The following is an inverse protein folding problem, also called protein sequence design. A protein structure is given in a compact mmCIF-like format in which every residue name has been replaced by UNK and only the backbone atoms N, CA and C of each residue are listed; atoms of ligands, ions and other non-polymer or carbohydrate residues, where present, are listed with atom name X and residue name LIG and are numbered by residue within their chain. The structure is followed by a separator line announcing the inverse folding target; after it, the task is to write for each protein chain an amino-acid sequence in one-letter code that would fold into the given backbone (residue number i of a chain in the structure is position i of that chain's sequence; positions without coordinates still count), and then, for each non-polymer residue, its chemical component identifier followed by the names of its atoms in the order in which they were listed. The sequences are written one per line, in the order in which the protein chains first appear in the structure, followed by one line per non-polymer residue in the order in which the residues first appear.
data_IF_746654721103
#
_entry.id   IF_746654721103
#
_cell.length_a   1.000
_cell.length_b   1.000
_cell.length_c   1.000
_cell.angle_alpha   90.00
_cell.angle_beta   90.00
_cell.angle_gamma   90.00
#
_symmetry.space_group_name_H-M   'P 1'
#
loop_
_entity.id
_entity.type
_entity.pdbx_description
1 polymer ?
#
# COMPACT_ATOMS: atom_id res chain seq x y z
N UNK A 1 5.45 8.82 -27.58
CA UNK A 1 6.44 8.29 -26.18
C UNK A 1 5.75 6.54 -25.89
N UNK A 2 6.12 5.26 -25.78
CA UNK A 2 5.63 4.38 -25.17
C UNK A 2 6.32 4.43 -23.28
N UNK A 3 5.15 4.12 -22.56
CA UNK A 3 5.06 3.81 -21.24
C UNK A 3 4.85 2.61 -20.83
N UNK A 4 5.93 1.61 -20.54
CA UNK A 4 5.09 1.02 -19.40
C UNK A 4 5.10 0.75 -18.17
N UNK A 5 3.74 0.51 -17.82
CA UNK A 5 4.02 -0.07 -16.47
C UNK A 5 3.79 -1.43 -15.85
N UNK A 6 4.30 -1.53 -14.73
CA UNK A 6 4.66 -3.13 -14.52
C UNK A 6 4.69 -3.34 -12.87
N UNK A 7 3.04 -4.45 -12.97
CA UNK A 7 2.91 -4.77 -11.62
C UNK A 7 2.74 -6.33 -11.72
N UNK A 8 2.14 -6.75 -10.43
CA UNK A 8 2.17 -8.34 -10.28
C UNK A 8 0.43 -8.64 -10.42
N UNK A 9 -0.46 -7.17 -10.60
CA UNK A 9 -1.70 -7.53 -10.55
C UNK A 9 -2.04 -6.53 -11.35
N UNK A 10 -3.34 -6.87 -12.14
CA UNK A 10 -4.18 -5.50 -13.02
C UNK A 10 -4.90 -4.54 -11.98
N UNK A 11 -5.23 -5.80 -11.05
CA UNK A 11 -5.98 -4.83 -9.42
C UNK A 11 -5.47 -3.69 -9.55
N UNK A 12 -3.91 -3.92 -8.80
CA UNK A 12 -2.90 -2.73 -8.38
C UNK A 12 -3.41 -2.22 -9.07
N UNK A 13 -2.63 -1.54 -10.50
CA UNK A 13 -2.89 -0.71 -11.02
C UNK A 13 -4.10 0.22 -11.40
N UNK A 14 -5.22 -0.60 -11.37
CA UNK A 14 -6.71 -0.07 -11.15
C UNK A 14 -6.73 0.88 -10.36
N UNK A 15 -6.63 0.20 -9.08
CA UNK A 15 -7.02 0.69 -7.65
C UNK A 15 -6.21 1.70 -7.37
N UNK A 16 -4.93 2.17 -7.45
CA UNK A 16 -4.00 2.67 -7.22
C UNK A 16 -3.13 3.82 -7.84
N UNK A 17 -3.19 3.24 -9.11
CA UNK A 17 -2.65 4.68 -10.26
C UNK A 17 -3.23 4.82 -11.54
N UNK A 18 -4.82 4.51 -11.65
CA UNK A 18 -5.48 5.09 -12.76
C UNK A 18 -5.74 6.35 -12.80
N UNK A 19 -5.67 6.95 -12.16
CA UNK A 19 -5.44 8.20 -12.22
C UNK A 19 -4.10 8.89 -13.02
N UNK A 20 -3.12 8.44 -13.02
CA UNK A 20 -1.88 8.81 -13.17
C UNK A 20 -1.92 8.04 -14.71
N UNK A 21 -2.66 7.26 -14.58
CA UNK A 21 -2.46 6.48 -15.88
C UNK A 21 -3.35 7.24 -17.38
N UNK A 22 -4.61 7.87 -16.94
CA UNK A 22 -5.77 8.74 -17.22
C UNK A 22 -4.95 10.00 -17.78
N UNK A 23 -4.15 10.12 -17.16
CA UNK A 23 -3.17 11.46 -17.14
C UNK A 23 -1.96 11.27 -17.87
N UNK A 24 -1.46 10.29 -18.23
CA UNK A 24 -0.58 10.01 -19.43
C UNK A 24 -1.33 9.67 -20.09
N UNK A 25 -2.31 9.30 -20.50
CA UNK A 25 -3.19 8.86 -21.81
C UNK A 25 -3.77 10.47 -22.25
N UNK A 26 -4.09 11.37 -21.84
CA UNK A 26 -4.33 12.78 -21.82
C UNK A 26 -2.96 13.38 -22.17
N UNK A 27 -1.96 12.88 -21.95
CA UNK A 27 -0.98 13.63 -22.64
C UNK A 27 -0.51 13.18 -24.09
N UNK A 28 -1.56 11.88 -24.09
CA UNK A 28 -0.62 11.73 -25.72
C UNK A 28 0.63 10.61 -25.60
N UNK A 29 0.62 9.81 -24.50
CA UNK A 29 1.50 8.63 -24.74
C UNK A 29 0.36 7.50 -24.60
N UNK A 30 1.47 6.56 -25.39
CA UNK A 30 0.78 5.17 -25.18
C UNK A 30 1.16 4.56 -24.22
N UNK A 31 -0.11 4.35 -23.60
CA UNK A 31 0.23 3.23 -22.00
C UNK A 31 0.27 1.59 -22.45
N UNK A 32 1.36 1.07 -21.79
CA UNK A 32 1.22 -0.54 -22.29
C UNK A 32 1.29 -0.98 -20.65
N UNK A 33 -0.03 -1.47 -20.49
CA UNK A 33 0.21 -2.74 -18.77
C UNK A 33 0.56 -3.49 -19.09
N UNK A 34 1.42 -4.23 -17.99
CA UNK A 34 2.01 -5.50 -18.08
C UNK A 34 1.95 -6.70 -16.66
N UNK A 35 0.91 -7.07 -16.42
CA UNK A 35 0.54 -7.77 -15.20
C UNK A 35 -0.16 -8.87 -15.67
N UNK A 36 0.08 -9.93 -14.81
CA UNK A 36 -1.06 -11.18 -14.91
C UNK A 36 -2.20 -11.28 -15.17
N UNK A 37 -3.34 -11.41 -16.20
CA UNK A 37 -4.64 -11.19 -16.65
C UNK A 37 -5.26 -11.84 -14.93
N UNK A 38 -5.84 -10.47 -14.70
CA UNK A 38 -7.45 -10.98 -14.04
C UNK A 38 -8.32 -9.76 -14.17
N UNK A 39 -9.75 -9.88 -13.01
CA UNK A 39 -11.02 -9.19 -13.65
C UNK A 39 -10.78 -7.84 -13.92
N UNK A 40 -9.66 -7.35 -13.40
CA UNK A 40 -10.03 -5.89 -13.91
C UNK A 40 -8.76 -5.18 -15.47
N UNK A 41 -8.32 -6.34 -15.33
CA UNK A 41 -8.00 -6.29 -16.97
C UNK A 41 -8.57 -5.18 -17.75
N UNK A 42 -9.56 -5.98 -18.13
CA UNK A 42 -10.77 -5.06 -19.16
C UNK A 42 -10.74 -3.64 -19.04
N UNK A 43 -10.49 -3.47 -17.42
CA UNK A 43 -11.31 -1.74 -17.36
C UNK A 43 -10.05 -1.16 -17.66
N UNK A 44 -8.47 -1.67 -17.69
CA UNK A 44 -7.51 -1.00 -18.14
C UNK A 44 -7.48 -0.97 -19.92
N UNK A 45 -7.80 -1.78 -20.10
CA UNK A 45 -7.88 -1.88 -21.76
C UNK A 45 -8.99 -1.16 -22.29
N UNK A 46 -10.68 -0.84 -21.66
CA UNK A 46 -11.38 0.01 -21.63
C UNK A 46 -11.10 1.68 -21.50
N UNK A 47 -9.83 1.66 -20.49
CA UNK A 47 -9.71 3.23 -20.33
C UNK A 47 -8.28 3.36 -21.36
N UNK A 48 -7.89 2.17 -22.41
CA UNK A 48 -7.08 3.09 -23.62
C UNK A 48 -5.76 2.55 -23.17
N UNK A 49 -5.57 2.29 -22.49
CA UNK A 49 -4.41 0.89 -21.90
C UNK A 49 -4.05 -0.12 -22.96
N UNK A 50 -3.14 -0.57 -23.46
CA UNK A 50 -2.20 -1.91 -24.36
C UNK A 50 -1.80 -2.75 -23.19
N UNK A 51 -3.23 -4.23 -23.24
CA UNK A 51 -2.57 -4.82 -21.78
C UNK A 51 -1.35 -6.04 -22.53
N UNK A 52 -0.68 -6.53 -21.53
CA UNK A 52 0.79 -7.61 -22.01
C UNK A 52 0.51 -8.56 -21.18
N UNK A 53 -0.31 -9.61 -20.91
CA UNK A 53 -0.03 -10.44 -19.62
C UNK A 53 1.32 -10.88 -19.50
N UNK A 54 1.67 -11.33 -18.60
CA UNK A 54 2.85 -12.05 -17.86
C UNK A 54 2.63 -12.76 -16.67
N UNK A 55 3.62 -14.01 -16.54
CA UNK A 55 3.32 -15.10 -16.10
C UNK A 55 3.85 -15.05 -14.75
N UNK A 56 3.55 -14.13 -13.48
CA UNK A 56 4.63 -13.45 -12.48
C UNK A 56 3.24 -14.05 -11.31
N UNK A 57 3.89 -15.09 -10.56
CA UNK A 57 3.78 -15.59 -9.32
C UNK A 57 3.88 -14.50 -8.42
N UNK A 58 2.88 -13.80 -7.52
CA UNK A 58 3.18 -12.64 -6.66
C UNK A 58 3.88 -13.20 -5.02
N UNK A 59 4.02 -14.63 -5.05
CA UNK A 59 3.99 -15.25 -4.20
C UNK A 59 5.18 -16.03 -4.24
N UNK A 60 6.33 -15.94 -3.17
CA UNK A 60 7.24 -17.03 -3.23
C UNK A 60 8.82 -16.67 -3.89
N UNK A 61 9.84 -17.28 -3.88
CA UNK A 61 11.12 -17.06 -5.02
C UNK A 61 11.23 -18.23 -5.12
N UNK A 62 11.31 -18.79 -6.64
CA UNK A 62 11.59 -19.97 -7.10
C UNK A 62 12.40 -19.04 -8.43
N UNK A 63 13.74 -19.88 -8.50
CA UNK A 63 14.90 -19.59 -8.96
C UNK A 63 14.62 -19.92 -10.61
N UNK A 64 14.14 -20.51 -10.53
CA UNK A 64 13.66 -21.32 -12.37
C UNK A 64 12.37 -20.54 -12.69
N UNK A 65 11.48 -20.20 -12.00
CA UNK A 65 10.39 -19.24 -12.27
C UNK A 65 10.58 -17.87 -12.25
N UNK A 66 11.27 -17.68 -11.70
CA UNK A 66 12.28 -15.86 -11.41
C UNK A 66 12.99 -15.85 -13.43
N UNK A 67 13.72 -16.93 -13.55
CA UNK A 67 14.54 -16.75 -14.46
C UNK A 67 13.59 -16.79 -15.90
N UNK A 68 12.37 -17.60 -15.94
CA UNK A 68 11.18 -17.67 -16.84
C UNK A 68 11.04 -16.36 -16.80
N UNK A 69 10.21 -15.57 -15.84
CA UNK A 69 9.92 -14.17 -15.64
C UNK A 69 10.71 -13.21 -16.60
N UNK A 70 12.13 -13.08 -16.22
CA UNK A 70 13.54 -12.13 -16.76
C UNK A 70 12.95 -12.33 -18.23
N UNK A 71 13.06 -13.66 -18.58
CA UNK A 71 12.81 -13.86 -20.34
C UNK A 71 11.13 -13.42 -20.69
N UNK A 72 10.46 -13.77 -20.47
CA UNK A 72 8.95 -13.10 -20.59
C UNK A 72 9.30 -11.73 -20.71
N UNK A 73 9.73 -11.44 -19.63
CA UNK A 73 9.49 -9.78 -19.74
C UNK A 73 10.65 -9.01 -20.71
N UNK A 74 12.01 -9.60 -20.99
CA UNK A 74 12.48 -9.20 -22.22
C UNK A 74 11.77 -9.30 -23.60
N UNK A 75 11.16 -10.26 -23.18
CA UNK A 75 10.44 -10.68 -25.03
C UNK A 75 9.19 -9.70 -24.92
N UNK A 76 8.86 -9.19 -23.40
CA UNK A 76 7.90 -8.13 -23.85
C UNK A 76 8.09 -6.64 -24.06
N UNK A 77 9.51 -6.73 -23.80
CA UNK A 77 9.89 -5.30 -23.93
C UNK A 77 10.79 -5.44 -25.10
N UNK A 78 10.95 -6.14 -25.59
CA UNK A 78 11.36 -5.83 -27.30
C UNK A 78 10.55 -6.34 -28.00
N UNK A 79 9.09 -6.34 -28.03
CA UNK A 79 7.96 -6.37 -28.37
C UNK A 79 7.03 -4.90 -28.41
N UNK A 80 7.37 -4.67 -27.41
CA UNK A 80 6.81 -3.50 -26.83
C UNK A 80 7.28 -2.17 -27.19
N UNK A 81 8.59 -1.82 -27.24
CA UNK A 81 10.08 -1.27 -27.45
C UNK A 81 9.68 0.10 -26.41
N UNK A 82 9.08 0.25 -24.96
CA UNK A 82 8.72 1.48 -24.38
C UNK A 82 10.00 2.71 -24.50
N UNK A 83 9.66 3.55 -24.58
CA UNK A 83 10.71 4.56 -24.24
C UNK A 83 11.20 4.77 -22.71
N UNK A 84 10.37 4.28 -21.53
CA UNK A 84 10.55 4.22 -20.30
C UNK A 84 9.67 3.12 -19.46
N UNK A 85 10.25 2.47 -18.79
CA UNK A 85 9.66 1.71 -17.54
C UNK A 85 9.15 2.12 -16.59
N UNK A 86 8.00 1.74 -16.21
CA UNK A 86 7.97 2.07 -14.33
C UNK A 86 7.47 0.55 -13.89
N UNK A 87 8.42 0.28 -12.85
CA UNK A 87 7.84 -1.06 -11.99
C UNK A 87 7.86 -0.84 -10.61
N UNK A 88 6.75 -1.71 -9.97
CA UNK A 88 6.41 -1.43 -8.88
C UNK A 88 6.22 -2.79 -8.63
N UNK A 89 6.42 -3.16 -7.24
CA UNK A 89 6.45 -4.52 -6.44
C UNK A 89 7.62 -4.58 -6.27
N UNK A 90 8.21 -5.97 -5.78
CA UNK A 90 9.70 -6.48 -5.75
C UNK A 90 9.91 -7.10 -6.88
N UNK A 91 9.37 -8.37 -7.48
CA UNK A 91 9.59 -8.74 -8.89
C UNK A 91 10.03 -7.95 -9.97
N UNK A 92 9.22 -6.99 -10.35
CA UNK A 92 9.25 -6.17 -11.58
C UNK A 92 10.53 -5.36 -11.25
N UNK A 93 10.82 -4.69 -10.21
CA UNK A 93 11.35 -3.94 -9.16
C UNK A 93 13.06 -4.42 -9.58
N UNK A 94 12.75 -5.71 -9.57
CA UNK A 94 14.13 -6.63 -9.39
C UNK A 94 14.19 -7.29 -11.23
N UNK A 95 13.65 -7.73 -11.42
CA UNK A 95 13.43 -9.15 -12.89
C UNK A 95 13.35 -8.36 -13.76
N UNK A 96 12.45 -7.07 -13.77
CA UNK A 96 11.81 -6.46 -14.69
C UNK A 96 13.39 -5.35 -14.99
N UNK A 97 13.74 -4.71 -13.80
CA UNK A 97 14.47 -4.14 -14.28
C UNK A 97 16.37 -4.59 -14.86
N UNK A 98 16.16 -6.16 -14.36
CA UNK A 98 17.44 -7.02 -15.36
C UNK A 98 17.22 -6.95 -16.97
N UNK A 99 15.87 -7.62 -16.82
CA UNK A 99 15.30 -7.54 -18.02
C UNK A 99 15.32 -6.28 -19.02
N UNK A 100 15.06 -5.17 -18.93
CA UNK A 100 15.22 -3.92 -19.29
C UNK A 100 16.37 -3.71 -19.70
N UNK A 101 17.51 -3.87 -18.51
CA UNK A 101 18.66 -3.27 -18.38
C UNK A 101 19.61 -4.07 -19.98
N UNK A 102 18.88 -5.19 -20.20
CA UNK A 102 19.94 -5.91 -21.71
C UNK A 102 19.38 -5.61 -22.93
N UNK A 103 17.91 -4.46 -22.72
CA UNK A 103 17.72 -3.51 -23.99
C UNK A 103 18.00 -2.23 -23.46
N UNK A 104 18.87 -2.39 -22.81
CA UNK A 104 19.00 -0.41 -22.84
C UNK A 104 17.90 0.71 -22.38
N UNK A 105 17.09 0.05 -21.79
CA UNK A 105 15.72 0.90 -21.61
C UNK A 105 15.59 1.44 -20.28
N UNK A 106 15.16 2.90 -20.03
CA UNK A 106 15.56 3.65 -19.07
C UNK A 106 13.93 3.13 -18.00
N UNK A 107 14.33 2.71 -16.70
CA UNK A 107 13.40 2.12 -15.63
C UNK A 107 13.49 3.25 -14.18
N UNK A 108 12.80 3.45 -13.75
CA UNK A 108 11.78 3.67 -12.57
C UNK A 108 11.31 2.92 -12.14
N UNK A 109 12.14 2.90 -10.65
CA UNK A 109 11.35 1.79 -9.56
C UNK A 109 10.50 2.40 -8.54
N UNK A 110 9.44 1.74 -7.98
CA UNK A 110 9.35 2.39 -6.93
C UNK A 110 8.94 1.11 -5.79
N UNK A 111 9.74 1.31 -4.89
CA UNK A 111 9.83 0.42 -3.40
C UNK A 111 8.21 0.78 -2.48
N UNK A 112 7.27 -0.01 -2.93
CA UNK A 112 5.90 0.10 -2.18
C UNK A 112 5.94 -0.36 -0.88
N UNK A 113 7.27 -0.32 -0.30
CA UNK A 113 7.24 -1.01 0.94
C UNK A 113 8.05 -2.43 1.10
N UNK A 114 8.52 -2.62 1.97
CA UNK A 114 9.94 -3.80 2.04
C UNK A 114 9.11 -5.20 2.83
N UNK A 115 7.72 -5.00 3.40
CA UNK A 115 7.48 -5.82 4.18
C UNK A 115 7.88 -6.46 5.22
N UNK A 116 7.74 -7.80 5.56
CA UNK A 116 8.52 -8.50 6.79
C UNK A 116 9.86 -9.37 6.64
N UNK A 117 10.30 -9.12 5.06
CA UNK A 117 11.30 -9.54 4.52
C UNK A 117 12.87 -9.18 4.83
N UNK A 118 12.95 -8.03 5.23
CA UNK A 118 13.89 -7.14 5.48
C UNK A 118 13.95 -6.98 7.51
N UNK A 119 13.35 -7.51 7.80
CA UNK A 119 13.35 -7.49 8.98
C UNK A 119 14.02 -8.57 9.68
N UNK A 120 14.23 -10.13 8.48
CA UNK A 120 14.90 -11.25 9.05
C UNK A 120 15.77 -10.99 8.65
N UNK A 121 17.25 -11.83 9.73
CA UNK A 121 18.87 -11.70 9.25
C UNK A 121 18.81 -13.25 8.59
N UNK A 122 17.42 -13.35 7.95
CA UNK A 122 17.99 -15.04 7.26
C UNK A 122 18.56 -14.41 5.68
N UNK A 123 18.98 -16.01 5.02
CA UNK A 123 19.36 -16.28 3.91
C UNK A 123 18.57 -15.38 2.93
N UNK A 124 17.15 -15.86 2.62
CA UNK A 124 15.75 -14.94 1.62
C UNK A 124 16.17 -13.56 1.91
N UNK A 125 16.55 -12.98 3.26
CA UNK A 125 16.85 -11.76 3.25
C UNK A 125 18.27 -11.63 2.40
N UNK A 126 19.40 -11.84 3.13
CA UNK A 126 20.33 -11.99 2.33
C UNK A 126 20.11 -11.55 0.80
N UNK A 127 19.72 -12.48 0.25
CA UNK A 127 19.52 -13.41 -1.62
C UNK A 127 18.82 -11.93 -1.85
N UNK A 128 17.43 -11.20 -1.74
CA UNK A 128 16.71 -10.27 -1.52
C UNK A 128 17.87 -9.09 -1.90
N UNK A 129 18.44 -8.55 -0.54
CA UNK A 129 19.12 -7.24 -0.47
C UNK A 129 20.17 -7.65 -2.15
N UNK A 130 20.53 -8.68 -2.21
CA UNK A 130 22.04 -8.82 -3.68
C UNK A 130 20.87 -8.78 -4.69
N UNK A 131 19.82 -9.25 -5.27
CA UNK A 131 19.60 -9.01 -5.77
C UNK A 131 18.95 -7.24 -5.69
N UNK A 132 18.27 -7.02 -5.22
CA UNK A 132 18.26 -4.95 -4.81
C UNK A 132 19.29 -4.39 -5.65
N UNK A 133 20.39 -4.59 -4.85
CA UNK A 133 22.03 -4.32 -5.34
C UNK A 133 22.40 -4.56 -6.72
N UNK A 134 21.71 -5.69 -7.24
CA UNK A 134 22.54 -5.47 -9.06
C UNK A 134 21.70 -5.11 -9.73
N UNK A 135 19.98 -5.43 -9.31
CA UNK A 135 19.36 -4.89 -10.18
C UNK A 135 19.14 -3.11 -10.47
N UNK A 136 19.31 -2.50 -9.33
CA UNK A 136 19.37 -1.37 -8.67
C UNK A 136 20.39 -0.42 -9.06
N UNK A 137 21.15 -1.00 -9.49
CA UNK A 137 22.47 -0.34 -10.75
C UNK A 137 21.70 0.18 -11.53
N UNK A 138 20.66 -0.25 -12.43
CA UNK A 138 20.45 0.01 -14.07
C UNK A 138 19.46 0.37 -13.49
N UNK A 139 18.42 1.24 -12.35
CA UNK A 139 17.30 1.78 -12.25
C UNK A 139 17.97 3.24 -12.68
N UNK A 140 17.35 4.43 -13.23
CA UNK A 140 17.80 5.62 -13.42
C UNK A 140 17.14 6.79 -12.57
N UNK A 141 16.17 5.95 -12.05
CA UNK A 141 15.12 6.43 -10.66
C UNK A 141 14.46 5.52 -9.81
N UNK A 142 14.81 5.60 -8.60
CA UNK A 142 13.83 4.48 -7.75
C UNK A 142 13.45 5.57 -6.25
N UNK A 143 11.94 5.49 -6.26
CA UNK A 143 10.79 6.30 -5.53
C UNK A 143 10.74 5.01 -4.66
N UNK A 144 11.11 5.67 -3.14
CA UNK A 144 10.58 5.24 -2.01
C UNK A 144 9.17 5.58 -1.51
N UNK A 145 8.62 5.24 -0.86
CA UNK A 145 7.62 5.53 0.25
C UNK A 145 7.40 6.21 1.26
N UNK A 146 8.35 6.17 2.33
CA UNK A 146 9.22 6.27 3.40
C UNK A 146 10.33 6.18 3.51
N UNK A 147 10.43 7.25 4.35
CA UNK A 147 12.36 7.82 4.54
C UNK A 147 13.05 6.70 5.46
N UNK A 148 12.16 5.95 6.24
CA UNK A 148 13.43 4.27 6.81
C UNK A 148 13.36 3.39 5.93
N UNK A 149 12.79 3.21 4.43
CA UNK A 149 12.94 2.23 3.90
C UNK A 149 14.08 2.90 2.88
N UNK A 150 13.92 4.29 2.47
CA UNK A 150 15.23 4.81 1.94
C UNK A 150 16.48 5.06 2.53
N UNK A 151 16.48 5.23 4.10
CA UNK A 151 18.01 4.96 4.83
C UNK A 151 18.05 3.61 4.70
N UNK A 152 17.67 2.42 5.04
CA UNK A 152 17.79 1.41 4.89
C UNK A 152 18.49 0.92 3.70
N UNK A 153 17.99 1.52 2.44
CA UNK A 153 18.47 0.83 1.36
C UNK A 153 20.20 1.44 0.83
N UNK A 154 20.01 3.34 1.53
CA UNK A 154 21.36 3.84 1.50
C UNK A 154 22.40 3.06 2.56
N UNK A 155 22.17 3.27 3.79
CA UNK A 155 22.91 2.40 4.76
C UNK A 155 23.40 1.06 4.51
N UNK A 156 22.44 0.02 3.92
CA UNK A 156 23.24 -1.27 3.07
C UNK A 156 23.65 -1.02 2.01
N UNK A 157 23.90 0.01 0.78
CA UNK A 157 24.27 0.76 -0.44
C UNK A 157 23.63 -0.30 -1.56
N UNK A 158 22.25 -0.53 -1.36
CA UNK A 158 21.92 -1.23 -1.94
C UNK A 158 21.40 -0.01 -3.33
N UNK A 159 21.43 1.20 -3.08
CA UNK A 159 21.44 2.03 -4.13
C UNK A 159 21.95 2.97 -4.30
N UNK A 160 22.49 4.34 -5.31
CA UNK A 160 23.00 5.39 -5.52
C UNK A 160 21.89 6.19 -4.70
N UNK A 161 22.69 7.12 -3.68
CA UNK A 161 22.45 8.08 -3.22
C UNK A 161 21.65 9.32 -4.52
N UNK A 162 22.21 9.21 -5.75
CA UNK A 162 21.72 10.11 -6.70
C UNK A 162 20.75 10.05 -7.21
N UNK A 163 19.96 8.07 -7.18
CA UNK A 163 19.00 7.74 -8.00
C UNK A 163 17.93 7.87 -7.41
N UNK A 164 17.89 8.34 -6.06
CA UNK A 164 16.59 8.19 -5.03
C UNK A 164 15.78 9.35 -4.58
N UNK A 165 14.77 9.11 -4.76
CA UNK A 165 13.63 10.12 -4.23
C UNK A 165 12.54 9.49 -3.28
N UNK A 166 11.86 10.53 -3.11
CA UNK A 166 10.34 9.99 -1.90
C UNK A 166 9.53 10.88 -2.65
N UNK A 167 8.37 9.15 -2.45
CA UNK A 167 7.14 10.10 -2.97
C UNK A 167 6.04 9.48 -1.54
N UNK A 168 5.05 10.19 -1.37
CA UNK A 168 4.26 9.62 -0.26
C UNK A 168 2.92 8.83 -1.03
N UNK A 169 3.62 7.59 -0.83
CA UNK A 169 2.84 6.14 -1.69
C UNK A 169 2.24 6.26 -3.00
N UNK A 170 0.89 5.91 -2.87
CA UNK A 170 0.28 6.12 -4.24
C UNK A 170 -0.03 7.39 -4.53
N UNK A 171 0.12 8.52 -3.14
CA UNK A 171 -1.12 9.45 -2.95
C UNK A 171 -2.52 9.17 -2.75
N UNK A 172 -3.40 9.89 -2.86
CA UNK A 172 -4.56 9.91 -2.50
C UNK A 172 -5.69 10.85 -3.30
N UNK A 173 -6.91 10.68 -3.68
CA UNK A 173 -8.00 11.10 -4.18
C UNK A 173 -8.79 11.84 -3.71
N UNK A 174 -7.67 13.03 -3.48
CA UNK A 174 -9.19 13.83 -2.36
C UNK A 174 -10.00 14.09 -2.91
N UNK A 175 -10.73 14.10 -4.24
CA UNK A 175 -12.07 14.72 -4.96
C UNK A 175 -12.98 13.12 -4.32
N UNK A 176 -12.37 11.88 -4.52
CA UNK A 176 -13.16 10.97 -4.19
C UNK A 176 -13.05 10.27 -2.80
N UNK A 177 -12.12 10.61 -1.76
CA UNK A 177 -12.19 10.54 -0.54
C UNK A 177 -12.55 12.16 0.07
N UNK A 178 -13.80 12.34 0.22
CA UNK A 178 -14.10 13.66 1.28
C UNK A 178 -14.71 13.53 2.39
N UNK A 179 -14.17 14.58 3.26
CA UNK A 179 -14.90 14.42 4.32
C UNK A 179 -16.39 14.48 4.98
N UNK A 180 -16.86 13.91 5.45
CA UNK A 180 -18.78 13.57 5.62
C UNK A 180 -18.73 14.42 6.82
N UNK A 181 -20.08 14.84 7.30
CA UNK A 181 -20.95 15.60 8.46
C UNK A 181 -20.38 14.26 9.85
N UNK A 182 -19.67 14.62 10.66
CA UNK A 182 -19.57 13.94 11.88
C UNK A 182 -20.67 14.21 12.39
N UNK A 183 -21.19 12.84 12.40
CA UNK A 183 -21.93 12.21 13.75
C UNK A 183 -21.24 10.56 14.30
N UNK A 184 -21.43 10.84 15.15
CA UNK A 184 -21.44 9.84 16.45
C UNK A 184 -22.12 8.61 16.24
N UNK A 185 -21.78 7.83 16.27
CA UNK A 185 -23.00 6.42 16.01
C UNK A 185 -23.09 6.48 17.70
N UNK A 186 -24.31 5.65 17.75
CA UNK A 186 -24.99 5.15 19.23
C UNK A 186 -23.91 4.16 20.18
N UNK A 187 -23.34 3.17 19.27
CA UNK A 187 -22.31 3.15 19.43
C UNK A 187 -21.27 3.14 19.26
N UNK A 188 -20.23 3.04 19.82
CA UNK A 188 -18.65 3.66 19.08
C UNK A 188 -18.20 2.55 18.12
N UNK A 189 -17.92 3.09 17.19
CA UNK A 189 -17.35 2.13 15.90
C UNK A 189 -15.98 1.71 15.51
N UNK A 190 -14.98 0.88 16.05
CA UNK A 190 -13.72 0.23 15.37
C UNK A 190 -14.10 -0.43 14.24
N UNK A 191 -13.01 -0.13 13.17
CA UNK A 191 -12.76 -0.74 11.54
C UNK A 191 -12.11 -0.76 11.56
N UNK A 192 -11.39 -2.04 11.07
CA UNK A 192 -10.17 -2.52 10.61
C UNK A 192 -10.10 -3.02 9.33
N UNK A 193 -9.77 -2.19 7.87
CA UNK A 193 -9.53 -2.92 7.23
C UNK A 193 -8.23 -2.92 6.39
N UNK A 194 -8.20 -4.43 6.25
CA UNK A 194 -7.30 -4.98 5.45
C UNK A 194 -7.40 -6.37 5.02
N UNK A 195 -6.19 -6.99 4.25
CA UNK A 195 -6.05 -8.59 4.28
C UNK A 195 -6.46 -8.80 5.50
N UNK A 196 -6.78 -10.35 5.96
CA UNK A 196 -7.22 -10.95 7.15
C UNK A 196 -5.96 -11.74 7.26
N UNK A 197 -4.79 -11.22 7.35
CA UNK A 197 -2.87 -11.69 7.72
C UNK A 197 -2.57 -11.27 9.07
N UNK A 198 -1.55 -12.12 9.30
CA UNK A 198 -0.81 -11.57 11.19
C UNK A 198 -0.25 -10.67 11.19
N UNK A 199 0.11 -10.43 9.67
CA UNK A 199 0.94 -8.54 9.47
C UNK A 199 0.19 -7.75 9.59
N UNK A 200 -1.01 -7.61 9.91
CA UNK A 200 -1.72 -6.47 10.28
C UNK A 200 -2.42 -6.38 11.21
N UNK A 201 -1.36 -7.12 11.93
CA UNK A 201 -1.87 -7.13 13.45
C UNK A 201 -3.49 -7.28 14.33
N UNK A 202 -3.82 -8.30 12.84
CA UNK A 202 -5.55 -8.79 13.35
C UNK A 202 -5.89 -9.34 14.90
N UNK A 203 -4.23 -10.32 15.07
CA UNK A 203 -4.37 -11.04 16.76
C UNK A 203 -4.58 -9.84 17.43
N UNK A 204 -3.71 -9.10 17.50
CA UNK A 204 -3.42 -7.75 18.24
C UNK A 204 -4.98 -7.26 18.65
N UNK A 205 -5.80 -7.22 17.30
CA UNK A 205 -7.11 -6.25 16.86
C UNK A 205 -7.97 -7.09 18.15
N UNK A 206 -8.24 -8.78 17.91
CA UNK A 206 -8.91 -9.75 18.46
C UNK A 206 -8.59 -9.64 19.91
N UNK A 207 -7.32 -9.86 20.07
CA UNK A 207 -6.52 -9.48 21.57
C UNK A 207 -7.48 -8.29 22.17
N UNK A 208 -7.29 -7.08 21.86
CA UNK A 208 -7.78 -6.03 22.65
C UNK A 208 -9.21 -5.66 22.17
N UNK A 209 -9.82 -6.19 21.61
CA UNK A 209 -11.38 -6.45 21.48
C UNK A 209 -11.50 -7.15 22.94
N UNK A 210 -11.10 -8.26 22.92
CA UNK A 210 -11.78 -9.27 23.72
C UNK A 210 -11.30 -8.44 25.05
N UNK A 211 -10.38 -7.51 25.87
CA UNK A 211 -9.81 -7.36 26.84
C UNK A 211 -11.37 -6.26 26.93
N UNK A 212 -11.26 -5.35 25.68
CA UNK A 212 -12.65 -4.05 26.12
C UNK A 212 -13.33 -4.97 26.62
N UNK A 213 -14.18 -6.17 26.00
CA UNK A 213 -15.08 -6.35 26.19
C UNK A 213 -15.51 -7.47 28.01
N UNK A 214 -14.04 -7.78 28.17
CA UNK A 214 -14.61 -8.13 29.48
C UNK A 214 -13.93 -6.82 30.44
N UNK A 215 -13.83 -5.56 30.35
CA UNK A 215 -14.01 -4.92 30.69
C UNK A 215 -15.34 -3.73 30.77
N UNK A 216 -16.39 -4.21 30.05
CA UNK A 216 -17.73 -3.79 29.71
C UNK A 216 -17.68 -2.72 28.82
N UNK A 217 -16.92 -2.52 28.05
CA UNK A 217 -16.82 -1.71 26.80
C UNK A 217 -17.75 -1.75 25.72
N UNK A 218 -18.54 -0.76 26.09
CA UNK A 218 -19.70 -0.76 24.96
C UNK A 218 -19.23 -0.55 23.72
N UNK A 219 -19.31 -0.98 22.49
CA UNK A 219 -18.81 -0.64 21.19
C UNK A 219 -18.65 -1.61 20.22
N UNK A 220 -18.93 -1.37 19.04
CA UNK A 220 -18.83 -2.35 17.72
C UNK A 220 -16.98 -2.13 16.75
N UNK A 221 -16.75 -3.63 17.02
CA UNK A 221 -16.13 -4.08 16.49
C UNK A 221 -15.57 -4.78 15.30
N UNK A 222 -15.81 -3.84 13.81
CA UNK A 222 -15.49 -4.49 12.53
C UNK A 222 -14.25 -4.82 11.94
N UNK A 223 -14.50 -5.84 11.06
CA UNK A 223 -13.15 -6.32 10.25
C UNK A 223 -14.32 -6.64 8.87
N UNK A 224 -12.97 -5.89 8.06
CA UNK A 224 -13.58 -5.48 6.60
C UNK A 224 -11.92 -6.22 6.18
N UNK A 225 -12.01 -6.87 4.83
CA UNK A 225 -11.33 -7.73 3.76
C UNK A 225 -11.14 -8.56 3.51
N UNK A 226 -10.44 -9.17 2.58
CA UNK A 226 -10.42 -10.70 1.80
C UNK A 226 -9.66 -11.29 3.06
N UNK A 227 -10.17 -12.23 3.42
CA UNK A 227 -9.96 -14.16 4.05
C UNK A 227 -8.96 -14.31 2.73
N UNK A 228 -7.30 -14.75 3.43
CA UNK A 228 -6.25 -15.20 2.51
C UNK A 228 -5.86 -16.48 3.22
N UNK A 229 -6.66 -17.62 3.63
CA UNK A 229 -6.05 -18.81 4.29
C UNK A 229 -4.75 -19.54 4.03
N UNK A 230 -4.79 -19.30 2.35
CA UNK A 230 -3.27 -19.83 1.78
C UNK A 230 -2.54 -19.30 2.14
N UNK A 231 -2.18 -18.31 2.15
CA UNK A 231 -0.95 -16.71 2.61
C UNK A 231 -0.52 -17.96 3.77
N UNK A 232 0.96 -17.59 3.99
CA UNK A 232 1.68 -18.07 4.23
C UNK A 232 1.87 -17.64 5.87
N UNK A 233 0.82 -16.52 6.08
CA UNK A 233 0.84 -15.88 7.26
C UNK A 233 -0.90 -15.65 7.11
N UNK A 234 -1.59 -16.20 6.76
CA UNK A 234 -2.83 -16.20 6.04
C UNK A 234 -3.86 -16.54 7.58
N UNK A 235 -4.78 -16.38 8.52
CA UNK A 235 -5.37 -16.80 9.59
C UNK A 235 -6.53 -17.56 8.81
N UNK A 236 -6.58 -18.89 9.28
CA UNK A 236 -7.69 -19.77 9.01
C UNK A 236 -8.94 -19.37 9.34
N UNK A 237 -9.46 -19.57 8.17
CA UNK A 237 -11.11 -19.21 7.95
C UNK A 237 -11.72 -19.91 9.45
N UNK A 238 -11.15 -20.91 9.90
CA UNK A 238 -12.25 -21.53 10.92
C UNK A 238 -11.81 -20.64 12.30
N UNK A 239 -10.81 -19.97 12.54
CA UNK A 239 -10.08 -19.26 13.48
C UNK A 239 -10.93 -17.74 13.60
N UNK A 240 -11.48 -17.09 12.25
CA UNK A 240 -11.87 -16.26 12.01
C UNK A 240 -13.74 -16.24 12.37
N UNK A 241 -14.20 -17.39 11.83
CA UNK A 241 -15.44 -17.65 12.23
C UNK A 241 -15.70 -17.99 13.25
N UNK A 242 -14.86 -18.57 14.07
CA UNK A 242 -14.82 -18.56 15.91
C UNK A 242 -15.15 -17.26 16.28
N UNK A 243 -14.18 -16.19 16.17
CA UNK A 243 -14.10 -14.83 16.36
C UNK A 243 -15.60 -14.27 16.07
N UNK A 244 -16.21 -14.41 15.07
CA UNK A 244 -17.65 -14.26 14.47
C UNK A 244 -18.34 -14.50 15.40
N UNK A 245 -18.61 -15.47 15.55
CA UNK A 245 -19.73 -16.53 16.41
C UNK A 245 -19.62 -16.49 17.68
N UNK A 246 -18.60 -16.55 17.74
CA UNK A 246 -18.72 -15.80 19.68
C UNK A 246 -19.16 -13.55 19.78
N UNK A 247 -19.47 -13.22 18.92
CA UNK A 247 -19.85 -12.08 18.72
C UNK A 247 -18.63 -10.64 19.23
N UNK A 248 -17.15 -11.97 19.50
CA UNK A 248 -16.07 -10.73 19.18
C UNK A 248 -16.11 -9.62 18.63
N UNK A 249 -16.01 -10.02 17.39
CA UNK A 249 -16.39 -9.04 15.64
C UNK A 249 -17.26 -9.24 14.94
N UNK A 250 -17.45 -8.18 14.27
CA UNK A 250 -18.33 -8.40 12.79
C UNK A 250 -17.52 -7.79 11.87
N UNK A 251 -17.85 -9.32 11.12
CA UNK A 251 -16.97 -9.30 9.70
C UNK A 251 -17.98 -8.80 8.51
N UNK A 252 -17.30 -7.86 8.26
CA UNK A 252 -17.91 -7.23 6.68
C UNK A 252 -17.57 -7.59 5.31
N UNK A 253 -17.02 -8.72 4.96
CA UNK A 253 -16.52 -9.54 4.11
C UNK A 253 -15.62 -8.49 3.12
N UNK A 254 -15.89 -8.34 2.07
CA UNK A 254 -14.90 -7.69 1.23
C UNK A 254 -15.53 -6.62 0.52
N UNK A 255 -14.85 -5.53 -0.32
CA UNK A 255 -15.57 -4.84 -1.14
C UNK A 255 -14.92 -4.12 -2.16
N UNK A 256 -15.11 -3.74 -2.86
CA UNK A 256 -14.41 -2.71 -4.26
C UNK A 256 -14.40 -1.16 -3.79
N UNK A 257 -15.57 -1.07 -3.09
CA UNK A 257 -15.69 0.54 -2.41
C UNK A 257 -15.58 0.43 -1.22
N UNK A 258 -14.32 0.84 -0.18
CA UNK A 258 -14.28 1.09 1.61
C UNK A 258 -15.16 2.38 1.64
N UNK A 259 -15.81 3.23 1.03
CA UNK A 259 -15.86 4.47 1.22
C UNK A 259 -16.87 4.68 2.36
N UNK A 260 -18.20 4.21 1.69
CA UNK A 260 -19.44 3.57 2.93
C UNK A 260 -19.39 3.43 4.11
N UNK A 261 -18.39 2.59 4.29
CA UNK A 261 -17.54 1.93 6.01
C UNK A 261 -16.59 2.65 6.63
N UNK A 262 -15.80 3.12 5.86
CA UNK A 262 -15.39 4.47 6.64
C UNK A 262 -16.29 5.38 7.26
N UNK A 263 -16.89 6.23 6.15
CA UNK A 263 -17.80 6.73 6.49
C UNK A 263 -18.56 6.75 8.01
N UNK A 264 -19.09 5.16 7.90
CA UNK A 264 -19.95 4.90 9.23
C UNK A 264 -19.23 4.12 10.68
N UNK A 265 -17.81 4.63 10.08
CA UNK A 265 -16.94 4.34 11.06
C UNK A 265 -16.19 5.35 11.85
N UNK A 266 -16.29 5.46 13.30
CA UNK A 266 -16.19 6.30 14.42
C UNK A 266 -14.03 6.40 14.20
N UNK A 267 -13.70 5.59 14.53
CA UNK A 267 -12.37 5.30 14.22
C UNK A 267 -11.99 4.06 13.01
N UNK A 268 -10.81 4.23 12.43
CA UNK A 268 -10.27 3.50 11.72
C UNK A 268 -9.05 3.03 12.42
N UNK A 269 -8.84 2.13 12.85
CA UNK A 269 -7.60 1.00 13.55
C UNK A 269 -6.87 -0.06 12.52
N UNK A 270 -5.53 0.43 12.61
CA UNK A 270 -4.36 -0.50 11.71
C UNK A 270 -2.93 -0.52 12.33
N UNK A 271 -3.72 -1.86 13.00
CA UNK A 271 -2.54 -2.41 14.20
C UNK A 271 -1.20 -3.37 13.53
N UNK A 272 -0.65 -3.07 11.96
CA UNK A 272 -0.04 -3.39 11.14
C UNK A 272 1.85 -3.44 11.54
N UNK A 273 2.20 -4.30 11.33
CA UNK A 273 3.88 -4.67 11.52
C UNK A 273 4.84 -3.74 10.91
N UNK A 274 4.44 -3.56 9.63
CA UNK A 274 5.35 -2.81 8.90
C UNK A 274 4.48 -2.24 7.46
N UNK A 275 4.52 -0.75 7.33
CA UNK A 275 3.71 -0.34 5.73
C UNK A 275 4.82 0.09 4.58
N UNK A 276 4.54 0.27 3.79
CA UNK A 276 5.25 1.58 2.85
C UNK A 276 4.40 2.68 3.21
N UNK A 277 3.44 3.20 2.61
CA UNK A 277 2.44 3.73 3.05
C UNK A 277 0.81 2.92 3.17
N UNK A 278 0.74 3.32 4.14
CA UNK A 278 -0.89 2.33 4.09
C UNK A 278 -2.30 2.83 3.42
N UNK A 279 -2.58 2.79 2.33
CA UNK A 279 -3.73 3.09 1.63
C UNK A 279 -5.39 3.58 2.61
N UNK A 280 -5.30 2.13 3.66
CA UNK A 280 -6.67 2.72 4.19
C UNK A 280 -6.15 3.72 5.49
N UNK A 281 -5.28 3.82 5.88
CA UNK A 281 -4.69 4.92 6.63
C UNK A 281 -4.93 6.73 5.51
N UNK A 282 -4.24 6.76 4.70
CA UNK A 282 -4.42 8.01 3.75
C UNK A 282 -6.43 7.89 3.43
N UNK A 283 -6.65 6.96 3.36
CA UNK A 283 -8.37 6.70 2.89
C UNK A 283 -9.23 7.37 4.29
N UNK A 284 -8.94 6.93 4.89
CA UNK A 284 -9.42 7.41 6.20
C UNK A 284 -9.24 8.88 6.60
N UNK A 285 -8.17 9.59 6.73
CA UNK A 285 -7.52 10.28 7.33
C UNK A 285 -7.84 11.31 6.39
N UNK A 286 -7.78 11.26 4.76
CA UNK A 286 -8.31 12.23 3.84
C UNK A 286 -10.35 11.81 3.87
N UNK A 287 -10.87 10.88 4.47
CA UNK A 287 -12.05 11.06 4.96
C UNK A 287 -12.32 11.67 6.75
N UNK A 288 -11.45 12.64 7.02
CA UNK A 288 -12.05 13.29 8.13
C UNK A 288 -12.17 12.31 9.56
N UNK A 289 -11.51 10.70 9.04
CA UNK A 289 -11.71 10.09 10.37
C UNK A 289 -10.47 9.95 11.68
N UNK A 290 -11.10 10.22 13.09
CA UNK A 290 -9.58 9.81 13.50
C UNK A 290 -9.05 7.98 13.33
N UNK A 291 -7.83 8.23 13.61
CA UNK A 291 -7.17 7.07 13.47
C UNK A 291 -6.64 6.44 14.34
N UNK A 292 -6.59 4.84 14.73
CA UNK A 292 -5.28 4.16 16.08
C UNK A 292 -4.26 3.47 14.65
N UNK A 293 -2.97 3.57 15.13
CA UNK A 293 -2.82 2.55 14.21
C UNK A 293 -0.96 2.59 14.99
N UNK A 294 -0.11 1.76 14.53
CA UNK A 294 0.68 0.99 15.23
C UNK A 294 2.12 2.32 14.74
N UNK A 295 3.25 2.37 16.08
CA UNK A 295 4.27 3.54 15.28
C UNK A 295 5.58 2.24 14.88
N UNK A 296 5.16 2.50 13.38
CA UNK A 296 6.09 1.62 12.69
C UNK A 296 6.16 2.20 11.48
N UNK A 297 7.32 2.41 10.64
CA UNK A 297 7.39 2.88 9.23
C UNK A 297 6.49 2.72 8.28
N UNK A 298 5.93 3.18 7.80
CA UNK A 298 4.74 3.32 7.11
C UNK A 298 3.51 3.99 7.40
N UNK A 299 3.18 3.80 8.79
CA UNK A 299 2.25 4.08 9.93
C UNK A 299 2.48 5.31 10.41
N UNK A 300 3.49 5.49 11.15
CA UNK A 300 3.77 6.55 11.97
C UNK A 300 4.66 7.93 10.93
N UNK A 301 4.67 7.76 9.47
CA UNK A 301 4.76 8.99 8.69
C UNK A 301 2.92 9.43 8.29
N UNK A 302 2.04 8.74 8.32
CA UNK A 302 0.52 9.14 8.20
C UNK A 302 -0.14 9.50 9.20
N UNK A 303 0.06 8.68 10.62
CA UNK A 303 -0.43 9.25 11.65
C UNK A 303 0.40 9.94 12.60
N UNK A 304 0.08 11.06 13.03
CA UNK A 304 1.14 11.79 13.92
C UNK A 304 0.44 11.91 15.24
N UNK A 305 0.86 11.15 16.55
CA UNK A 305 0.29 11.07 17.82
C UNK A 305 -0.70 11.88 18.45
N UNK A 306 -1.35 11.79 18.80
CA UNK A 306 -2.10 12.86 18.98
C UNK A 306 -2.51 14.44 18.72
N UNK A 307 -2.28 13.99 17.29
CA UNK A 307 -2.48 15.25 16.34
C UNK A 307 -3.85 14.80 15.20
N UNK A 308 -3.69 13.79 14.76
CA UNK A 308 -4.40 13.59 13.62
C UNK A 308 -4.72 12.02 14.24
N UNK A 309 -4.79 11.39 15.08
CA UNK A 309 -4.85 10.01 15.86
C UNK A 309 -3.68 9.39 16.72
N UNK A 310 -4.28 8.31 17.08
CA UNK A 310 -3.38 7.64 18.10
C UNK A 310 -1.99 6.57 17.64
N UNK A 311 -0.23 6.56 18.18
CA UNK A 311 0.31 5.66 18.18
C UNK A 311 -0.11 4.38 18.90
N UNK A 312 -0.08 3.04 18.93
CA UNK A 312 0.12 2.39 19.55
C UNK A 312 1.24 1.18 19.26
N UNK A 313 1.53 0.67 20.46
CA UNK A 313 3.29 -0.19 20.25
C UNK A 313 3.22 -1.22 19.74
N UNK A 314 4.35 -1.50 18.45
CA UNK A 314 4.47 -2.82 17.78
C UNK A 314 3.50 -4.02 18.52
N UNK A 315 2.90 -4.84 17.99
CA UNK A 315 2.11 -6.06 18.93
C UNK A 315 2.27 -6.26 20.11
N UNK A 316 1.67 -4.92 20.61
CA UNK A 316 1.15 -4.83 21.73
C UNK A 316 -0.43 -4.58 21.90
N UNK A 317 -1.31 -5.89 22.31
CA UNK A 317 -2.63 -5.82 22.20
C UNK A 317 -3.20 -5.23 23.53
N UNK A 318 -2.28 -4.77 24.73
CA UNK A 318 -2.64 -4.38 25.53
C UNK A 318 -2.77 -2.83 25.46
N UNK A 319 -2.12 -2.12 24.72
CA UNK A 319 -1.04 -0.61 24.56
C UNK A 319 -2.58 0.05 23.42
N UNK A 320 -2.97 -1.44 22.29
CA UNK A 320 -3.67 -1.30 21.40
C UNK A 320 -5.30 -0.90 21.79
N UNK A 321 -5.54 -1.55 23.20
CA UNK A 321 -7.19 -1.32 23.52
C UNK A 321 -6.81 -0.94 24.32
N UNK A 322 -5.87 -0.07 25.13
CA UNK A 322 -5.45 1.39 26.04
C UNK A 322 -6.17 2.60 24.93
N UNK A 323 -5.43 2.52 23.83
CA UNK A 323 -5.71 3.32 23.22
C UNK A 323 -7.28 3.88 22.19
N UNK A 324 -7.35 2.41 22.24
CA UNK A 324 -9.23 2.31 21.36
C UNK A 324 -9.65 3.07 22.95
N UNK A 325 -9.65 2.80 24.09
CA UNK A 325 -10.75 3.21 25.20
C UNK A 325 -10.17 4.82 25.53
N UNK A 326 -9.04 5.20 24.85
CA UNK A 326 -9.32 6.61 25.08
C UNK A 326 -9.75 6.87 23.79
N UNK A 327 -9.41 6.71 22.70
CA UNK A 327 -10.12 7.22 21.89
C UNK A 327 -11.51 7.39 21.69
N UNK A 328 -12.31 6.25 22.43
CA UNK A 328 -13.77 6.26 22.60
C UNK A 328 -14.45 7.27 23.62
N UNK A 329 -12.95 7.69 24.76
CA UNK A 329 -13.77 8.65 25.68
C UNK A 329 -13.75 10.34 25.30
N UNK A 330 -13.07 10.11 24.03
CA UNK A 330 -12.58 11.48 23.37
C UNK A 330 -14.32 12.29 23.00
N UNK A 331 -14.10 13.19 23.48
CA UNK A 331 -15.60 14.45 23.19
C UNK A 331 -15.71 14.50 21.36
N UNK A 332 -16.77 14.56 21.26
CA UNK A 332 -16.85 14.58 19.91
C UNK A 332 -16.03 15.68 18.91
N UNK A 333 -15.72 16.80 19.79
CA UNK A 333 -15.13 17.89 19.33
C UNK A 333 -13.57 17.48 19.24
N UNK A 334 -13.13 17.12 19.93
CA UNK A 334 -11.67 15.94 19.65
C UNK A 334 -11.77 15.28 18.66
N UNK A 335 -12.82 14.25 18.63
CA UNK A 335 -12.55 13.30 17.61
C UNK A 335 -12.96 14.25 16.36
N UNK A 336 -13.36 14.91 15.89
CA UNK A 336 -13.83 16.05 15.00
C UNK A 336 -12.49 16.74 14.57
N UNK A 337 -11.33 17.49 15.46
CA UNK A 337 -10.18 18.34 15.09
C UNK A 337 -9.25 17.08 15.11
N UNK A 338 -9.31 15.77 15.84
CA UNK A 338 -8.00 14.56 15.38
C UNK A 338 -8.48 14.51 13.44
N UNK A 339 -10.25 13.87 13.18
CA UNK A 339 -10.44 14.11 12.00
C UNK A 339 -9.95 14.85 10.97
N UNK A 340 -9.98 16.46 11.24
CA UNK A 340 -9.70 17.24 10.59
C UNK A 340 -8.39 17.78 10.14
N UNK A 341 -7.68 16.97 11.04
CA UNK A 341 -6.04 17.68 11.56
C UNK A 341 -5.46 16.44 10.02
N UNK A 342 -5.84 15.08 10.21
CA UNK A 342 -6.16 14.10 9.51
C UNK A 342 -6.04 14.58 7.62
N UNK A 343 -7.17 15.05 7.44
CA UNK A 343 -7.60 15.90 6.03
C UNK A 343 -6.76 17.07 5.49
N UNK A 344 -6.19 18.07 6.42
CA UNK A 344 -5.27 18.82 5.93
C UNK A 344 -3.97 18.33 6.06
N UNK A 345 -3.46 17.09 6.93
CA UNK A 345 -2.29 16.71 6.32
C UNK A 345 -2.23 15.33 4.91
N UNK A 346 -3.19 15.49 4.79
CA UNK A 346 -3.47 14.04 3.23
C UNK A 346 -3.32 15.50 2.27
N UNK A 347 -3.95 16.91 2.16
CA UNK A 347 -4.06 17.61 1.68
C UNK A 347 -2.45 18.25 1.39
N UNK A 348 -1.82 18.58 2.22
CA UNK A 348 -0.44 19.09 2.22
C UNK A 348 0.42 17.81 1.54
N UNK A 349 0.48 16.95 1.94
CA UNK A 349 1.64 15.55 2.26
C UNK A 349 1.54 14.47 1.03
N UNK A 350 -0.40 14.41 1.05
CA UNK A 350 -0.22 13.08 0.34
C UNK A 350 -1.36 13.25 -0.84
N UNK A 351 -1.68 14.58 -1.87
CA UNK A 351 -2.27 14.64 -2.55
C UNK A 351 -2.10 13.92 -3.77
N UNK A 352 -3.00 13.17 -4.84
CA UNK A 352 -1.81 12.06 -5.77
C UNK A 352 -1.58 13.42 -6.89
N UNK A 353 -1.31 14.36 -6.73
CA UNK A 353 -1.18 15.50 -7.99
C UNK A 353 0.41 15.40 -7.59
N UNK A 354 0.94 15.38 -6.35
CA UNK A 354 2.29 15.52 -5.75
C UNK A 354 2.99 14.32 -6.30
N UNK A 355 2.52 13.06 -6.17
CA UNK A 355 2.97 11.71 -7.21
C UNK A 355 3.16 11.73 -8.52
N UNK A 356 2.03 12.36 -9.18
CA UNK A 356 1.94 12.15 -10.34
C UNK A 356 2.69 13.40 -10.67
N UNK A 357 2.86 14.65 -10.43
CA UNK A 357 3.67 15.86 -10.91
C UNK A 357 5.29 15.18 -10.86
N UNK A 358 5.43 14.21 -9.65
CA UNK A 358 6.87 13.78 -9.81
C UNK A 358 7.45 12.82 -10.60
N UNK A 359 6.20 11.87 -10.99
CA UNK A 359 6.51 11.04 -11.99
C UNK A 359 6.11 11.81 -13.52
N UNK A 360 6.00 12.60 -13.94
CA UNK A 360 6.01 13.24 -14.94
C UNK A 360 6.94 14.63 -15.05
N UNK A 361 7.82 14.70 -13.76
CA UNK A 361 9.08 15.20 -13.67
C UNK A 361 10.23 14.88 -14.35
N UNK A 362 9.98 13.08 -14.06
CA UNK A 362 11.13 12.12 -13.96
C UNK A 362 10.80 11.39 -15.20
N UNK A 363 9.76 11.24 -15.90
CA UNK A 363 9.51 11.30 -17.46
C UNK A 363 10.15 12.14 -17.92
N UNK A 364 9.67 13.26 -17.82
CA UNK A 364 10.75 14.24 -18.80
C UNK A 364 11.66 14.85 -18.96
N UNK A 365 12.61 14.10 -17.37
CA UNK A 365 13.99 14.30 -17.01
C UNK A 365 15.00 13.83 -17.60
N UNK A 366 14.21 11.86 -18.14
CA UNK A 366 14.91 10.99 -18.61
C UNK A 366 14.54 10.66 -20.06
N UNK A 367 13.60 11.61 -21.06
CA UNK A 367 13.02 11.68 -21.76
C UNK A 367 14.13 12.49 -22.93
N UNK A 368 15.45 12.25 -23.55
CA UNK A 368 15.58 13.51 -24.52
C UNK A 368 14.78 14.08 -25.11
N UNK A 369 15.19 15.33 -25.25
CA UNK A 369 14.31 16.21 -25.70
C UNK A 369 14.49 16.10 -27.59
N UNK A 370 12.88 16.07 -27.93
CA UNK A 370 13.16 15.69 -29.31
C UNK A 370 13.27 16.84 -30.07
#
# INVERSE_FOLDING_TARGET
MRIAIVLNTSWNIFNFRMNFVRHLLTLGYEVHTIAPYDDYTHLLEEAGCIHHNVRMDSRGANPLKDSALIAELFMIYRKVKPGIILHYTIKPNVYGTIAASLLRIPVVNNVCGLGTVFLKNDAISFVAMMLYKISFRFAKKVFFQNPDDLNLFLEKKLVSPAAVDLIPGSGIDLKRFTPTSFSRNEKFTFLLISRLITDKGILEYIEAVQKLKSEGIDARFQLLGAMDPRHKRGIKTEVIQSWINSGTVEYLGTTQDVRHFIQQADCIVLPSYREGTPRTLLEAASSSKPIIATNVPGCNHVVEDNYNGMLCRLKDADDLAEKMKQMQRLTDVQLLELGQNGRLKMEKEYDESIVINKYLQTLHDLTPAS
#
